data_IF_863101824588
#
_entry.id   IF_863101824588
#
_cell.length_a   1.000
_cell.length_b   1.000
_cell.length_c   1.000
_cell.angle_alpha   90.00
_cell.angle_beta   90.00
_cell.angle_gamma   90.00
#
_symmetry.space_group_name_H-M   'P 1'
#
loop_
_entity.id
_entity.type
_entity.pdbx_description
1 polymer ?
#
# COMPACT_ATOMS: atom_id res chain seq x y z
N UNK A 1 25.90 26.34 -15.73
CA UNK A 1 24.89 25.45 -16.63
C UNK A 1 25.42 24.31 -17.40
N UNK A 2 24.82 23.15 -17.05
CA UNK A 2 24.90 22.12 -18.16
C UNK A 2 24.17 21.31 -18.54
N UNK A 3 24.30 21.48 -20.11
CA UNK A 3 23.03 20.64 -20.52
C UNK A 3 22.96 18.75 -20.88
N UNK A 4 22.04 18.50 -20.29
CA UNK A 4 21.83 17.46 -20.33
C UNK A 4 20.41 16.47 -21.89
N UNK A 5 21.31 15.89 -22.78
CA UNK A 5 21.02 15.27 -24.08
C UNK A 5 20.56 13.57 -23.47
N UNK A 6 19.40 13.55 -23.73
CA UNK A 6 19.01 11.91 -23.41
C UNK A 6 18.26 11.83 -24.86
N UNK A 7 18.45 9.92 -24.79
CA UNK A 7 17.76 9.46 -26.09
C UNK A 7 17.08 8.01 -25.53
N UNK A 8 16.37 7.72 -26.14
CA UNK A 8 15.80 6.20 -25.63
C UNK A 8 15.77 5.22 -26.84
N UNK A 9 16.25 4.17 -26.69
CA UNK A 9 16.49 3.18 -27.57
C UNK A 9 15.49 2.01 -27.53
N UNK A 10 14.71 1.15 -28.43
CA UNK A 10 14.03 -0.17 -27.57
C UNK A 10 15.03 -0.98 -26.95
N UNK A 11 16.47 -1.18 -27.40
CA UNK A 11 17.41 -2.33 -26.80
C UNK A 11 18.89 -1.56 -26.72
N UNK A 12 19.59 -2.35 -25.35
CA UNK A 12 20.77 -2.02 -25.27
C UNK A 12 22.15 -2.23 -26.07
N UNK A 13 21.70 -2.84 -27.45
CA UNK A 13 22.90 -2.95 -28.43
C UNK A 13 22.96 -1.39 -29.07
N UNK A 14 21.86 -0.92 -29.05
CA UNK A 14 21.68 0.73 -30.09
C UNK A 14 22.04 1.44 -29.20
N UNK A 15 21.84 1.61 -28.00
CA UNK A 15 22.38 2.57 -26.94
C UNK A 15 23.77 2.13 -26.89
N UNK A 16 24.47 1.28 -26.68
CA UNK A 16 25.58 0.70 -26.63
C UNK A 16 26.40 1.73 -27.82
N UNK A 17 26.08 1.40 -29.26
CA UNK A 17 26.69 1.83 -30.49
C UNK A 17 26.31 3.19 -30.59
N UNK A 18 25.22 4.15 -29.92
CA UNK A 18 25.49 5.41 -30.34
C UNK A 18 26.41 5.69 -28.97
N UNK A 19 26.65 5.19 -27.80
CA UNK A 19 27.72 6.02 -26.62
C UNK A 19 29.05 5.22 -27.50
N UNK A 20 29.03 4.36 -27.90
CA UNK A 20 30.53 4.27 -28.64
C UNK A 20 30.98 5.58 -29.67
N UNK A 21 30.25 5.62 -30.92
CA UNK A 21 30.30 7.04 -31.43
C UNK A 21 30.33 8.56 -30.83
N UNK A 22 29.38 8.23 -30.00
CA UNK A 22 29.94 9.78 -28.89
C UNK A 22 30.88 9.73 -28.15
N UNK A 23 31.89 8.50 -27.76
CA UNK A 23 32.98 8.50 -27.36
C UNK A 23 34.02 8.80 -28.38
N UNK A 24 34.12 8.08 -29.75
CA UNK A 24 34.92 8.46 -30.56
C UNK A 24 34.66 9.86 -31.59
N UNK A 25 34.00 10.60 -31.29
CA UNK A 25 33.27 11.78 -31.37
C UNK A 25 34.18 13.19 -30.35
N UNK A 26 34.91 12.14 -29.11
CA UNK A 26 35.66 13.18 -28.34
C UNK A 26 34.88 13.12 -27.62
N UNK A 27 33.50 12.82 -26.88
CA UNK A 27 32.84 13.23 -25.81
C UNK A 27 33.76 12.37 -24.91
N UNK A 28 34.12 12.80 -23.54
CA UNK A 28 34.67 12.19 -22.12
C UNK A 28 33.61 10.73 -21.71
N UNK A 29 34.22 9.51 -21.23
CA UNK A 29 33.25 8.72 -20.82
C UNK A 29 32.99 8.63 -19.89
N UNK A 30 32.78 9.99 -18.94
CA UNK A 30 32.37 10.02 -17.75
C UNK A 30 31.17 10.89 -18.23
N UNK A 31 31.28 11.76 -19.35
CA UNK A 31 29.71 12.62 -19.42
C UNK A 31 28.66 11.56 -20.29
N UNK A 32 28.81 10.08 -20.74
CA UNK A 32 28.05 9.08 -21.38
C UNK A 32 27.22 8.10 -20.33
N UNK A 33 26.45 8.22 -20.01
CA UNK A 33 25.42 7.24 -19.48
C UNK A 33 24.81 6.08 -19.66
N UNK A 34 24.85 5.25 -20.11
CA UNK A 34 23.68 3.80 -20.74
C UNK A 34 23.29 3.30 -19.69
N UNK A 35 21.82 3.18 -19.34
CA UNK A 35 21.37 2.56 -18.52
C UNK A 35 19.90 1.99 -18.90
N UNK A 36 19.40 0.68 -18.06
CA UNK A 36 17.59 -0.05 -18.75
C UNK A 36 17.12 1.11 -17.93
N UNK A 37 15.99 1.21 -18.89
CA UNK A 37 14.70 1.75 -18.14
C UNK A 37 13.94 0.52 -18.08
N UNK A 38 13.00 0.60 -17.04
CA UNK A 38 12.35 -0.48 -16.34
C UNK A 38 11.01 -0.27 -17.53
N UNK A 39 10.04 -1.29 -17.63
CA UNK A 39 8.53 -0.81 -18.45
C UNK A 39 8.13 -0.36 -17.23
N UNK A 40 6.81 0.38 -17.87
CA UNK A 40 6.25 1.40 -16.84
C UNK A 40 5.65 0.78 -15.57
N UNK A 41 5.99 0.59 -14.44
CA UNK A 41 5.34 -0.25 -13.49
C UNK A 41 3.80 -0.25 -13.53
N UNK A 42 3.20 -1.17 -13.39
CA UNK A 42 1.56 -1.54 -12.85
C UNK A 42 1.02 -0.54 -11.71
N UNK A 43 1.53 0.07 -11.65
CA UNK A 43 1.12 1.22 -10.60
C UNK A 43 -0.02 1.94 -10.39
N UNK A 44 -0.48 1.51 -11.88
CA UNK A 44 -1.95 2.42 -12.12
C UNK A 44 -3.28 1.44 -12.10
N UNK A 45 -2.93 -0.37 -11.65
CA UNK A 45 -3.77 -0.92 -12.16
C UNK A 45 -5.20 -0.99 -11.65
N UNK A 46 -4.65 -0.38 -9.91
CA UNK A 46 -6.20 0.11 -9.06
C UNK A 46 -6.31 1.55 -8.99
N UNK A 47 -7.79 1.80 -8.91
CA UNK A 47 -8.40 3.24 -8.32
C UNK A 47 -7.54 3.82 -7.72
N UNK A 48 -7.25 3.51 -6.28
CA UNK A 48 -6.25 4.21 -5.52
C UNK A 48 -4.47 3.85 -5.66
N UNK A 49 -4.35 3.02 -6.90
CA UNK A 49 -2.79 3.11 -6.74
C UNK A 49 -2.64 1.30 -6.65
N UNK A 50 -1.21 1.49 -7.27
CA UNK A 50 -0.39 0.16 -7.08
C UNK A 50 -0.86 -0.41 -8.15
N UNK A 51 -0.44 -2.08 -8.40
CA UNK A 51 -0.22 -2.88 -9.22
C UNK A 51 -1.10 -4.58 -8.76
N UNK A 52 -1.72 -4.60 -7.47
CA UNK A 52 -2.40 -5.32 -6.80
C UNK A 52 -2.93 -4.82 -5.40
N UNK A 53 -4.50 -6.02 -5.62
CA UNK A 53 -5.86 -5.25 -4.53
C UNK A 53 -5.29 -5.17 -2.87
N UNK A 54 -4.49 -6.17 -2.73
CA UNK A 54 -4.17 -6.41 -1.09
C UNK A 54 -2.62 -6.65 -1.29
N UNK A 55 -2.14 -6.42 -0.23
CA UNK A 55 -0.76 -7.30 0.16
C UNK A 55 -0.93 -8.56 0.43
N UNK A 56 -0.26 -9.66 -0.23
CA UNK A 56 -0.26 -11.13 0.50
C UNK A 56 0.15 -11.16 1.61
N UNK A 57 0.96 -10.22 2.11
CA UNK A 57 1.09 -10.37 3.74
C UNK A 57 0.17 -9.56 4.55
N UNK A 58 -0.90 -9.09 3.66
CA UNK A 58 -1.64 -8.32 4.52
C UNK A 58 -2.83 -9.25 5.61
N UNK A 59 -2.46 -10.50 5.27
CA UNK A 59 -3.51 -11.54 5.99
C UNK A 59 -4.82 -11.21 5.95
N UNK A 60 -5.51 -11.76 7.12
CA UNK A 60 -7.66 -11.84 7.10
C UNK A 60 -7.52 -10.39 8.14
N UNK A 61 -7.15 -9.29 7.21
CA UNK A 61 -7.05 -7.93 8.29
C UNK A 61 -8.57 -7.15 8.13
N UNK A 62 -9.35 -7.81 7.87
CA UNK A 62 -10.73 -7.68 7.18
C UNK A 62 -11.26 -8.30 8.41
N UNK A 63 -10.78 -9.70 8.91
CA UNK A 63 -10.90 -10.31 9.74
C UNK A 63 -10.87 -10.11 11.14
N UNK A 64 -9.66 -9.47 11.30
CA UNK A 64 -8.99 -9.26 12.56
C UNK A 64 -9.56 -7.81 13.16
N UNK A 65 -10.28 -6.66 12.17
CA UNK A 65 -11.12 -5.70 12.17
C UNK A 65 -12.19 -6.24 13.03
N UNK A 66 -13.52 -7.18 11.88
CA UNK A 66 -14.24 -7.62 12.76
C UNK A 66 -14.55 -8.15 14.25
N UNK A 67 -13.23 -8.88 14.20
CA UNK A 67 -12.93 -9.92 15.90
C UNK A 67 -12.63 -8.50 16.67
N UNK A 68 -11.45 -7.60 16.21
CA UNK A 68 -11.59 -6.85 17.65
C UNK A 68 -13.01 -5.78 17.94
N UNK A 69 -13.42 -5.24 16.44
CA UNK A 69 -14.60 -4.59 17.71
C UNK A 69 -15.26 -5.33 17.77
N UNK A 70 -16.30 -6.16 17.20
CA UNK A 70 -17.51 -6.17 17.68
C UNK A 70 -16.92 -7.94 18.91
N UNK A 71 -15.74 -8.31 18.89
CA UNK A 71 -15.43 -9.02 20.14
C UNK A 71 -15.02 -8.29 21.58
N UNK A 72 -14.22 -7.08 21.55
CA UNK A 72 -14.11 -5.93 22.60
C UNK A 72 -15.60 -5.59 22.75
N UNK A 73 -16.69 -5.05 21.97
CA UNK A 73 -17.34 -4.72 21.92
C UNK A 73 -19.16 -5.85 22.60
N UNK A 74 -18.45 -7.09 22.18
CA UNK A 74 -19.53 -8.11 23.03
C UNK A 74 -19.03 -8.30 24.52
N UNK A 75 -17.70 -7.87 24.79
CA UNK A 75 -17.28 -8.15 26.42
C UNK A 75 -17.91 -7.36 26.75
N UNK A 76 -17.91 -6.13 26.44
CA UNK A 76 -18.28 -4.92 27.45
C UNK A 76 -19.76 -5.36 27.33
N UNK A 77 -20.39 -5.33 26.35
CA UNK A 77 -22.15 -5.73 26.28
C UNK A 77 -22.31 -6.63 26.61
N UNK A 78 -22.03 -7.74 27.48
CA UNK A 78 -22.04 -8.73 28.74
C UNK A 78 -21.54 -7.90 30.60
N UNK A 79 -20.96 -7.69 30.35
CA UNK A 79 -20.15 -6.77 31.47
C UNK A 79 -21.56 -5.96 32.08
N UNK A 80 -21.80 -5.20 31.24
CA UNK A 80 -22.15 -3.74 31.25
C UNK A 80 -23.91 -4.22 31.40
N UNK A 81 -24.03 -5.46 30.84
CA UNK A 81 -25.46 -5.82 31.09
C UNK A 81 -25.75 -6.43 32.57
N UNK A 82 -24.30 -7.45 32.57
CA UNK A 82 -23.99 -7.64 34.32
C UNK A 82 -24.37 -6.94 35.49
N UNK A 83 -24.01 -5.59 35.21
CA UNK A 83 -23.69 -4.57 36.32
C UNK A 83 -25.12 -3.78 36.04
N UNK A 84 -25.73 -3.71 35.36
CA UNK A 84 -26.52 -3.02 35.40
C UNK A 84 -28.13 -4.16 36.02
N UNK A 85 -28.25 -5.52 35.77
CA UNK A 85 -28.91 -6.13 36.37
C UNK A 85 -29.27 -6.35 38.10
N UNK A 86 -27.68 -6.41 38.74
CA UNK A 86 -27.69 -5.80 40.38
C UNK A 86 -27.77 -5.08 40.29
N UNK A 87 -27.93 -3.81 39.65
CA UNK A 87 -28.37 -2.34 39.97
C UNK A 87 -29.75 -1.53 39.58
N UNK A 88 -30.63 -2.73 38.80
CA UNK A 88 -31.84 -2.08 38.51
C UNK A 88 -32.82 -3.20 38.09
N UNK A 89 -33.76 -3.32 38.25
CA UNK A 89 -35.26 -4.13 38.22
C UNK A 89 -35.39 -3.75 36.27
N UNK A 90 -35.47 -2.47 35.94
CA UNK A 90 -36.05 -2.67 34.47
C UNK A 90 -35.00 -3.61 33.51
N UNK A 91 -35.63 -3.88 32.91
CA UNK A 91 -34.76 -4.65 31.64
C UNK A 91 -34.92 -3.78 30.83
N UNK A 92 -35.33 -2.72 30.49
CA UNK A 92 -34.87 -1.81 29.05
C UNK A 92 -34.02 -1.13 29.94
N UNK A 93 -33.58 -1.01 31.09
CA UNK A 93 -32.07 -0.38 31.43
C UNK A 93 -30.66 -1.34 31.38
N UNK A 94 -31.35 -2.72 31.32
CA UNK A 94 -30.15 -3.73 31.35
C UNK A 94 -29.66 -3.87 30.07
N UNK A 95 -30.73 -4.17 28.68
CA UNK A 95 -30.85 -3.94 27.51
C UNK A 95 -29.85 -2.63 26.66
N UNK A 96 -30.43 -1.52 27.45
CA UNK A 96 -29.79 -0.63 27.04
C UNK A 96 -28.17 -0.66 27.57
N UNK A 97 -27.69 -0.82 28.90
CA UNK A 97 -26.25 -1.18 29.03
C UNK A 97 -25.95 -2.03 28.43
N UNK A 98 -26.26 -3.41 28.26
CA UNK A 98 -25.61 -3.87 27.21
C UNK A 98 -25.54 -3.31 25.64
N UNK A 99 -25.98 -2.83 25.25
CA UNK A 99 -25.59 -2.36 23.75
C UNK A 99 -25.21 -1.16 23.81
N UNK A 100 -24.18 -0.75 24.55
CA UNK A 100 -23.54 0.55 24.44
C UNK A 100 -22.03 -0.37 23.94
N UNK A 101 -22.16 -1.41 24.37
CA UNK A 101 -20.85 -2.41 23.94
C UNK A 101 -20.59 -3.29 22.65
#
# INVERSE_FOLDING_TARGET
>A
MSLIVAARFEGFEAAKAAASRLATSGFPDWDIHTFYVNPAGEHGRFPYGGDRRSDPDAGRADMGAYLGAGGVGAVFAVFGGFVAAELSDSTAAILAAAGVG
#
